data_IF_222072361993
#
_entry.id   IF_222072361993
#
_cell.length_a   1.000
_cell.length_b   1.000
_cell.length_c   1.000
_cell.angle_alpha   90.00
_cell.angle_beta   90.00
_cell.angle_gamma   90.00
#
_symmetry.space_group_name_H-M   'P 1'
#
loop_
_entity.id
_entity.type
_entity.pdbx_description
1 polymer ?
#
# COMPACT_ATOMS: atom_id res chain seq x y z
N UNK A 1 -36.20 -87.98 -51.87
CA UNK A 1 -36.43 -87.99 -50.40
C UNK A 1 -36.03 -86.46 -50.07
N UNK A 2 -36.40 -85.45 -50.22
CA UNK A 2 -36.33 -83.79 -49.29
C UNK A 2 -35.25 -83.33 -50.16
N UNK A 3 -34.55 -82.17 -50.11
CA UNK A 3 -35.89 -80.34 -49.99
C UNK A 3 -35.37 -79.25 -50.88
N UNK A 4 -36.03 -78.67 -50.35
CA UNK A 4 -35.82 -76.79 -50.81
C UNK A 4 -34.52 -76.46 -50.35
N UNK A 5 -34.71 -75.04 -50.47
CA UNK A 5 -34.55 -73.85 -51.60
C UNK A 5 -33.32 -72.76 -51.90
N UNK A 6 -33.62 -71.87 -52.68
CA UNK A 6 -33.49 -70.74 -52.45
C UNK A 6 -32.05 -70.08 -51.72
N UNK A 7 -31.78 -69.15 -52.14
CA UNK A 7 -31.03 -67.85 -51.64
C UNK A 7 -29.86 -67.06 -52.70
N UNK A 8 -30.44 -65.98 -53.34
CA UNK A 8 -30.75 -64.85 -52.61
C UNK A 8 -29.26 -64.03 -52.25
N UNK A 9 -28.76 -62.63 -52.91
CA UNK A 9 -28.36 -61.53 -52.64
C UNK A 9 -27.06 -60.85 -52.34
N UNK A 10 -26.72 -60.68 -53.26
CA UNK A 10 -26.32 -59.25 -53.12
C UNK A 10 -25.15 -58.93 -52.29
N UNK A 11 -24.44 -57.28 -52.79
CA UNK A 11 -23.90 -56.74 -52.57
C UNK A 11 -22.28 -56.68 -51.51
N UNK A 12 -21.27 -56.14 -52.40
CA UNK A 12 -20.84 -54.90 -51.49
C UNK A 12 -20.21 -54.22 -51.86
N UNK A 13 -20.32 -52.77 -52.59
CA UNK A 13 -20.12 -51.87 -53.28
C UNK A 13 -18.37 -51.36 -52.70
N UNK A 14 -17.35 -50.76 -53.62
CA UNK A 14 -16.28 -50.47 -53.27
C UNK A 14 -16.46 -49.21 -52.34
N UNK A 15 -16.25 -49.21 -50.68
CA UNK A 15 -15.59 -48.54 -50.39
C UNK A 15 -14.41 -47.07 -50.29
N UNK A 16 -14.86 -46.16 -50.67
CA UNK A 16 -14.47 -45.21 -51.14
C UNK A 16 -13.82 -44.27 -49.73
N UNK A 17 -12.28 -43.85 -49.54
CA UNK A 17 -11.86 -43.20 -48.39
C UNK A 17 -12.72 -41.74 -48.08
N UNK A 18 -12.75 -41.53 -47.21
CA UNK A 18 -13.41 -40.52 -46.27
C UNK A 18 -12.61 -39.19 -46.78
N UNK A 19 -12.50 -38.13 -47.59
CA UNK A 19 -12.04 -36.86 -47.89
C UNK A 19 -11.98 -36.15 -46.85
N UNK A 20 -10.87 -35.52 -45.75
CA UNK A 20 -10.92 -35.55 -45.01
C UNK A 20 -10.72 -33.60 -45.10
N UNK A 21 -12.29 -33.17 -44.70
CA UNK A 21 -12.68 -31.96 -44.83
C UNK A 21 -11.63 -30.54 -44.34
N UNK A 22 -10.33 -30.02 -44.77
CA UNK A 22 -10.17 -29.18 -44.51
C UNK A 22 -10.93 -28.28 -43.78
N UNK A 23 -11.27 -27.91 -42.40
CA UNK A 23 -11.78 -26.51 -42.01
C UNK A 23 -10.85 -25.42 -42.71
N UNK A 24 -11.72 -24.84 -43.38
CA UNK A 24 -11.73 -23.57 -43.97
C UNK A 24 -11.86 -22.29 -42.78
N UNK A 25 -10.96 -22.23 -42.39
CA UNK A 25 -11.00 -20.85 -40.77
C UNK A 25 -11.57 -19.39 -41.93
N UNK A 26 -13.03 -19.41 -41.61
CA UNK A 26 -13.94 -18.28 -41.98
C UNK A 26 -12.62 -17.02 -41.70
N UNK A 27 -12.46 -16.13 -43.15
CA UNK A 27 -11.84 -15.38 -42.92
C UNK A 27 -12.69 -14.07 -41.78
N UNK A 28 -13.50 -14.17 -41.39
CA UNK A 28 -14.20 -13.40 -39.96
C UNK A 28 -13.74 -13.94 -38.53
N UNK A 29 -13.14 -15.36 -38.65
CA UNK A 29 -12.76 -15.86 -37.37
C UNK A 29 -11.04 -15.48 -37.55
N UNK A 30 -10.06 -14.92 -38.10
CA UNK A 30 -8.78 -15.02 -38.56
C UNK A 30 -9.19 -13.45 -38.04
N UNK A 31 -10.14 -12.30 -38.21
CA UNK A 31 -9.86 -10.96 -38.09
C UNK A 31 -10.58 -11.12 -36.30
N UNK A 32 -11.31 -11.88 -36.04
CA UNK A 32 -11.59 -12.17 -34.67
C UNK A 32 -10.49 -12.21 -34.06
N UNK A 33 -9.61 -13.58 -34.26
CA UNK A 33 -8.58 -13.90 -33.06
C UNK A 33 -7.24 -12.60 -33.71
N UNK A 34 -7.34 -12.30 -34.56
CA UNK A 34 -6.58 -11.14 -34.62
C UNK A 34 -6.81 -9.78 -33.83
N UNK A 35 -8.18 -9.29 -33.77
CA UNK A 35 -8.40 -8.30 -33.12
C UNK A 35 -8.41 -8.67 -31.24
N UNK A 36 -8.47 -10.04 -31.28
CA UNK A 36 -8.18 -10.58 -29.81
C UNK A 36 -6.87 -10.41 -29.34
N UNK A 37 -6.02 -10.90 -30.06
CA UNK A 37 -4.52 -10.80 -30.25
C UNK A 37 -4.13 -9.23 -29.23
N UNK A 38 -4.38 -8.31 -30.49
CA UNK A 38 -3.67 -7.29 -30.32
C UNK A 38 -4.37 -6.47 -29.04
N UNK A 39 -5.75 -6.64 -28.57
CA UNK A 39 -6.09 -6.62 -27.46
C UNK A 39 -5.70 -7.15 -26.53
N UNK A 40 -5.26 -8.41 -26.17
CA UNK A 40 -4.27 -9.04 -25.56
C UNK A 40 -3.36 -8.23 -25.13
N UNK A 41 -2.56 -8.18 -26.46
CA UNK A 41 -1.11 -7.75 -25.93
C UNK A 41 -0.67 -6.07 -25.78
N UNK A 42 -2.17 -5.64 -26.20
CA UNK A 42 -2.25 -4.14 -25.34
C UNK A 42 -1.97 -4.26 -24.12
N UNK A 43 -3.21 -5.17 -23.67
CA UNK A 43 -3.29 -5.13 -21.97
C UNK A 43 -2.36 -5.59 -21.59
N UNK A 44 -1.49 -6.64 -21.74
CA UNK A 44 -0.41 -6.57 -21.09
C UNK A 44 0.89 -5.89 -20.89
N UNK A 45 0.89 -5.12 -21.97
CA UNK A 45 2.08 -3.77 -22.52
C UNK A 45 1.49 -2.76 -21.93
N UNK A 46 0.71 -2.75 -21.89
CA UNK A 46 0.37 -1.46 -20.80
C UNK A 46 -0.10 -1.34 -19.19
N UNK A 47 0.22 -2.76 -18.89
CA UNK A 47 -0.23 -3.07 -17.61
C UNK A 47 1.43 -3.32 -16.81
N UNK A 48 2.07 -3.57 -17.62
CA UNK A 48 3.36 -3.34 -17.52
C UNK A 48 4.47 -2.24 -17.55
N UNK A 49 3.58 -1.45 -18.41
CA UNK A 49 3.76 -0.03 -18.40
C UNK A 49 3.04 1.08 -17.24
N UNK A 50 2.11 1.17 -17.12
CA UNK A 50 1.64 1.84 -15.44
C UNK A 50 2.54 1.32 -13.93
N UNK A 51 2.56 -0.36 -14.12
CA UNK A 51 3.08 -0.49 -12.72
C UNK A 51 4.72 -0.14 -12.95
N UNK A 52 5.55 -0.11 -13.58
CA UNK A 52 6.63 0.82 -13.48
C UNK A 52 6.23 2.13 -13.26
N UNK A 53 5.67 3.09 -13.89
CA UNK A 53 5.55 3.98 -13.83
C UNK A 53 5.15 4.91 -12.43
N UNK A 54 4.22 3.62 -11.65
CA UNK A 54 3.43 3.95 -10.22
C UNK A 54 4.57 3.68 -9.57
N UNK A 55 5.42 2.63 -9.56
CA UNK A 55 6.70 2.52 -8.59
C UNK A 55 7.64 3.72 -8.88
N UNK A 56 8.11 4.61 -9.93
CA UNK A 56 9.22 5.54 -9.80
C UNK A 56 8.12 6.48 -8.78
N UNK A 57 7.16 6.72 -9.35
CA UNK A 57 6.52 7.80 -8.59
C UNK A 57 5.66 7.51 -7.15
N UNK A 58 5.86 6.57 -6.76
CA UNK A 58 6.10 6.46 -5.15
C UNK A 58 7.30 6.64 -4.59
N UNK A 59 8.44 5.89 -5.15
CA UNK A 59 9.76 6.45 -4.54
C UNK A 59 10.05 7.83 -4.64
N UNK A 60 9.77 8.34 -5.86
CA UNK A 60 10.02 9.73 -5.73
C UNK A 60 9.51 10.65 -4.95
N UNK A 61 8.13 10.28 -4.50
CA UNK A 61 7.13 10.91 -3.30
C UNK A 61 7.77 10.65 -2.02
N UNK A 62 8.20 9.48 -1.62
CA UNK A 62 9.15 8.83 -0.98
C UNK A 62 10.30 9.99 -0.51
N UNK A 63 10.98 9.89 -1.85
CA UNK A 63 12.99 10.74 -1.59
C UNK A 63 12.21 12.33 -1.43
N UNK A 64 11.17 12.53 -1.94
CA UNK A 64 10.88 14.05 -1.70
C UNK A 64 10.67 14.33 -0.21
N UNK A 65 9.42 13.76 0.26
CA UNK A 65 9.22 13.43 1.93
C UNK A 65 10.32 13.49 2.89
N UNK A 66 11.31 12.57 2.32
CA UNK A 66 12.97 12.49 3.40
C UNK A 66 13.34 13.93 2.94
N UNK A 67 13.57 14.42 1.87
CA UNK A 67 14.34 15.50 1.68
C UNK A 67 13.68 16.68 2.17
N UNK A 68 12.31 16.90 2.26
CA UNK A 68 11.81 18.18 3.08
C UNK A 68 11.93 17.87 4.83
N UNK A 69 12.21 17.01 5.42
CA UNK A 69 12.45 16.68 6.81
C UNK A 69 14.31 17.10 6.86
N UNK A 70 14.75 16.39 6.26
CA UNK A 70 15.93 16.69 6.51
C UNK A 70 16.27 18.48 5.88
N UNK A 71 15.42 18.94 4.78
CA UNK A 71 15.55 20.49 4.95
C UNK A 71 15.41 21.29 6.10
N UNK A 72 13.95 20.68 6.72
CA UNK A 72 13.94 21.87 8.19
C UNK A 72 14.71 21.38 9.18
N UNK A 73 15.12 19.96 9.65
CA UNK A 73 16.39 19.49 9.87
C UNK A 73 17.57 20.84 9.77
N UNK A 74 18.03 20.50 9.02
CA UNK A 74 19.37 21.26 8.59
C UNK A 74 18.97 22.71 9.33
N UNK A 75 17.60 23.56 8.81
CA UNK A 75 17.60 24.84 9.27
C UNK A 75 17.24 25.03 10.84
N UNK A 76 17.12 24.29 11.54
CA UNK A 76 17.44 23.94 12.96
C UNK A 76 18.47 23.65 14.02
N UNK A 77 18.66 22.53 12.94
CA UNK A 77 20.91 22.40 13.56
C UNK A 77 21.74 23.31 13.61
N UNK A 78 21.23 24.64 11.82
CA UNK A 78 21.76 25.73 11.49
C UNK A 78 21.39 26.74 12.75
N UNK A 79 21.00 27.05 13.30
CA UNK A 79 20.02 27.79 14.28
C UNK A 79 21.04 27.28 15.56
N UNK A 80 20.92 26.41 16.17
CA UNK A 80 21.75 25.70 17.47
C UNK A 80 22.97 26.11 16.85
N UNK A 81 23.63 25.48 15.89
CA UNK A 81 25.08 26.09 15.76
C UNK A 81 25.43 27.54 15.85
N UNK A 82 24.84 28.35 15.12
CA UNK A 82 24.56 29.62 15.26
C UNK A 82 24.33 30.20 16.79
N UNK A 83 23.45 29.52 17.59
CA UNK A 83 23.39 30.33 19.13
C UNK A 83 24.20 29.89 19.64
N UNK A 84 25.08 28.36 19.65
CA UNK A 84 26.12 28.29 20.03
C UNK A 84 27.67 28.83 20.25
N UNK A 85 27.57 29.41 18.76
CA UNK A 85 28.89 30.20 18.46
C UNK A 85 28.82 31.49 18.56
N UNK A 86 27.63 31.78 19.05
CA UNK A 86 28.10 33.44 19.64
C UNK A 86 27.73 33.45 21.24
N UNK A 87 28.65 34.78 22.00
CA UNK A 87 28.94 35.43 23.05
C UNK A 87 27.02 35.36 24.44
N UNK A 88 26.15 35.20 23.25
CA UNK A 88 24.84 35.14 24.26
C UNK A 88 24.44 34.11 24.59
N UNK A 89 25.28 32.77 24.37
CA UNK A 89 25.05 31.55 24.71
C UNK A 89 26.13 31.23 25.87
N UNK A 90 27.28 31.61 25.88
CA UNK A 90 27.72 31.73 26.83
C UNK A 90 27.50 32.62 27.80
N UNK A 91 26.68 33.11 28.09
CA UNK A 91 25.87 34.78 29.11
C UNK A 91 25.16 33.67 29.80
N UNK A 92 24.16 33.15 28.91
CA UNK A 92 23.12 32.87 29.61
C UNK A 92 23.93 31.44 30.25
N UNK A 93 24.37 30.65 29.80
CA UNK A 93 25.35 29.59 30.67
C UNK A 93 25.52 30.08 31.68
N UNK A 94 26.38 30.59 31.48
CA UNK A 94 26.92 31.67 33.39
C UNK A 94 26.08 32.39 33.84
N UNK A 95 24.54 32.59 33.79
CA UNK A 95 23.31 33.05 34.01
C UNK A 95 22.92 31.45 34.89
N UNK A 96 22.41 31.08 34.22
CA UNK A 96 21.77 29.59 34.50
C UNK A 96 22.76 28.76 35.47
N UNK A 97 23.80 28.80 34.52
CA UNK A 97 24.67 27.21 34.91
C UNK A 97 25.03 27.94 36.19
N UNK A 98 26.29 28.42 35.65
CA UNK A 98 27.25 29.37 36.61
C UNK A 98 26.60 30.19 37.80
N UNK A 99 25.86 30.60 37.61
CA UNK A 99 24.96 31.39 38.69
C UNK A 99 26.10 32.81 38.71
N UNK A 100 26.79 32.97 37.70
CA UNK A 100 27.41 34.43 37.70
C UNK A 100 26.61 35.25 37.12
N UNK A 101 27.20 36.52 37.66
CA UNK A 101 26.49 37.82 37.23
C UNK A 101 27.23 38.71 37.03
N UNK A 102 26.62 39.98 36.40
CA UNK A 102 28.15 40.97 35.78
C UNK A 102 27.37 41.99 36.68
N UNK A 103 28.62 42.80 37.04
CA UNK A 103 28.55 44.22 38.40
C UNK A 103 27.65 44.71 37.62
N UNK A 104 26.94 44.86 39.03
CA UNK A 104 25.63 45.80 38.92
C UNK A 104 24.04 44.40 39.59
N UNK A 105 24.19 43.64 38.89
CA UNK A 105 23.17 42.62 38.58
C UNK A 105 22.93 41.97 40.15
N UNK A 106 21.62 41.36 40.20
CA UNK A 106 21.31 40.74 41.69
C UNK A 106 21.33 39.24 41.34
N UNK A 107 21.58 38.24 41.89
CA UNK A 107 21.21 36.77 41.86
C UNK A 107 19.50 36.95 42.78
N UNK A 108 18.61 36.56 42.02
CA UNK A 108 17.55 35.82 42.60
C UNK A 108 17.07 34.57 42.68
N UNK A 109 16.98 33.72 43.95
CA UNK A 109 17.07 32.29 43.79
C UNK A 109 15.33 32.84 44.32
N UNK A 110 14.27 32.06 43.56
CA UNK A 110 13.01 31.91 44.37
C UNK A 110 12.62 30.75 45.14
N UNK A 111 12.74 30.74 46.25
CA UNK A 111 12.09 29.74 47.29
C UNK A 111 10.34 29.53 47.00
N UNK A 112 10.15 28.46 46.40
CA UNK A 112 8.76 28.26 46.36
C UNK A 112 7.94 28.35 47.26
N UNK A 113 7.45 29.74 47.80
CA UNK A 113 6.35 29.85 49.10
C UNK A 113 5.24 28.09 48.84
N UNK A 114 5.48 27.33 49.81
CA UNK A 114 4.22 26.20 50.20
C UNK A 114 4.43 25.44 49.67
N UNK A 115 4.80 24.00 50.11
CA UNK A 115 4.18 22.98 49.47
C UNK A 115 2.57 22.99 49.52
N UNK A 116 2.07 23.53 47.87
CA UNK A 116 0.36 23.54 48.30
C UNK A 116 0.49 21.85 48.39
N UNK A 117 -0.94 21.70 49.46
CA UNK A 117 -1.21 20.17 49.71
C UNK A 117 -2.10 19.74 48.22
N UNK A 118 -1.94 18.88 47.98
CA UNK A 118 -2.55 18.84 46.47
C UNK A 118 -3.67 18.48 46.72
N UNK A 119 -5.06 19.60 46.47
CA UNK A 119 -6.20 19.37 46.67
C UNK A 119 -6.48 18.35 45.74
N UNK A 120 -7.48 17.08 46.11
CA UNK A 120 -7.33 15.76 45.54
C UNK A 120 -8.60 16.46 44.17
N UNK A 121 -7.71 16.42 43.30
CA UNK A 121 -8.94 16.63 42.02
C UNK A 121 -9.85 15.32 42.26
N UNK A 122 -11.41 15.80 41.46
CA UNK A 122 -12.07 14.53 41.71
C UNK A 122 -11.92 13.75 40.34
N UNK A 123 -11.62 12.47 41.29
CA UNK A 123 -11.66 11.12 40.29
C UNK A 123 -12.25 10.77 39.40
N UNK A 124 -12.02 11.34 38.08
CA UNK A 124 -12.82 10.96 36.82
C UNK A 124 -13.45 9.25 36.90
N UNK A 125 -14.66 10.12 36.81
CA UNK A 125 -15.69 8.60 36.90
C UNK A 125 -15.22 8.00 35.40
N UNK A 126 -14.10 6.71 35.87
CA UNK A 126 -14.09 6.01 34.67
C UNK A 126 -15.73 5.40 34.27
N UNK A 127 -16.45 6.27 33.22
CA UNK A 127 -17.37 5.08 31.94
C UNK A 127 -16.79 4.37 31.50
N UNK A 128 -16.84 2.65 32.07
CA UNK A 128 -16.59 1.76 30.98
C UNK A 128 -17.36 2.23 29.78
N UNK A 129 -16.79 2.22 29.11
CA UNK A 129 -16.87 2.48 27.43
C UNK A 129 -17.51 0.57 27.12
N UNK A 130 -18.59 0.81 27.07
CA UNK A 130 -18.71 -0.88 26.21
C UNK A 130 -18.44 -0.56 25.10
N UNK A 131 -17.45 -1.51 24.85
CA UNK A 131 -16.95 -1.69 23.96
C UNK A 131 -17.48 -1.95 22.53
N UNK A 132 -17.66 -0.97 21.45
CA UNK A 132 -18.89 -1.38 20.46
C UNK A 132 -18.06 -2.87 20.31
N UNK A 133 -19.34 -3.74 19.84
CA UNK A 133 -19.04 -5.09 19.33
C UNK A 133 -18.74 -4.79 18.14
N UNK A 134 -17.34 -5.38 17.90
CA UNK A 134 -17.08 -5.43 16.65
C UNK A 134 -17.47 -6.00 15.45
N UNK A 135 -17.68 -4.79 14.40
CA UNK A 135 -18.88 -5.16 13.51
C UNK A 135 -18.37 -6.68 12.80
N UNK A 136 -19.50 -7.55 12.88
CA UNK A 136 -18.69 -9.02 12.15
C UNK A 136 -18.26 -8.59 10.63
N UNK A 137 -17.41 -9.02 10.59
CA UNK A 137 -16.66 -8.85 9.59
C UNK A 137 -17.03 -10.28 8.80
N UNK A 138 -17.80 -10.12 7.62
CA UNK A 138 -18.26 -11.38 6.80
C UNK A 138 -17.12 -11.82 6.43
N UNK A 139 -17.13 -13.70 6.78
CA UNK A 139 -16.18 -13.84 6.62
C UNK A 139 -15.52 -14.56 5.21
N UNK A 140 -16.15 -13.93 3.99
CA UNK A 140 -15.16 -13.86 3.11
C UNK A 140 -14.04 -13.45 2.65
N UNK A 141 -14.35 -12.05 3.79
CA UNK A 141 -13.31 -10.70 3.61
C UNK A 141 -11.96 -11.50 4.00
N UNK A 142 -12.30 -12.12 5.14
CA UNK A 142 -11.02 -13.05 5.16
C UNK A 142 -10.08 -13.59 4.73
N UNK A 143 -11.18 -14.70 3.60
CA UNK A 143 -10.55 -15.26 3.03
C UNK A 143 -10.02 -14.59 1.74
N UNK A 144 -10.87 -13.09 1.56
CA UNK A 144 -10.07 -11.76 0.64
C UNK A 144 -8.85 -11.64 1.06
N UNK A 145 -8.35 -11.17 2.58
CA UNK A 145 -7.24 -11.07 3.00
C UNK A 145 -6.01 -11.58 2.99
N UNK A 146 -6.34 -12.66 3.15
CA UNK A 146 -5.41 -13.62 2.78
C UNK A 146 -4.51 -14.33 1.62
N UNK A 147 -5.16 -13.84 0.36
CA UNK A 147 -5.24 -14.11 -1.14
C UNK A 147 -4.63 -13.10 -1.46
N UNK A 148 -4.84 -11.60 -0.95
CA UNK A 148 -4.72 -10.59 -1.63
C UNK A 148 -3.87 -9.41 -0.77
N UNK A 149 -3.97 -9.79 0.46
CA UNK A 149 -3.31 -8.84 1.48
C UNK A 149 -3.65 -7.80 1.59
N UNK A 150 -5.24 -7.35 1.83
CA UNK A 150 -5.94 -5.91 1.54
C UNK A 150 -6.96 -6.37 1.53
N UNK A 151 -7.81 -4.58 1.34
CA UNK A 151 -9.52 -5.38 1.19
C UNK A 151 -10.52 -5.27 -0.05
N UNK A 152 -11.16 -5.83 0.04
CA UNK A 152 -11.95 -6.31 -1.33
C UNK A 152 -12.27 -4.77 -1.83
N UNK A 153 -12.53 -4.76 -3.12
CA UNK A 153 -12.30 -3.34 -4.02
C UNK A 153 -14.08 -3.03 -4.14
N UNK A 154 -14.86 -3.04 -2.52
CA UNK A 154 -16.29 -2.66 -3.04
C UNK A 154 -16.45 -2.55 -1.52
#
# INVERSE_FOLDING_TARGET
>A
MSEQPSAYSEEQPARTPPRRDRQQLSSIQIVFATILSIGLLLVINLSGRIARGQQMEIERRRLQATIDVLEQQKVDLMKERDYAANDISVEHWAHTEGKMVRDGEILVIPIPAGVAEPTPAPTPQVLVAVQPSEPETPQWHLWWNLFFDGAPPF
#
